data_IF_246872755486
#
_entry.id   IF_246872755486
#
_cell.length_a   1.000
_cell.length_b   1.000
_cell.length_c   1.000
_cell.angle_alpha   90.00
_cell.angle_beta   90.00
_cell.angle_gamma   90.00
#
_symmetry.space_group_name_H-M   'P 1'
#
loop_
_entity.id
_entity.type
_entity.pdbx_description
1 polymer ?
#
# COMPACT_ATOMS: atom_id res chain seq x y z
N UNK A 1 -22.49 -9.09 8.68
CA UNK A 1 -21.15 -9.00 8.18
C UNK A 1 -20.02 -7.84 8.78
N UNK A 2 -19.74 -7.96 8.59
CA UNK A 2 -18.46 -7.02 9.25
C UNK A 2 -17.21 -7.14 8.84
N UNK A 3 -15.95 -5.80 9.24
CA UNK A 3 -15.08 -5.72 8.40
C UNK A 3 -13.96 -5.58 9.88
N UNK A 4 -13.02 -6.48 10.47
CA UNK A 4 -12.26 -6.21 12.03
C UNK A 4 -11.66 -4.97 11.29
N UNK A 5 -11.36 -3.65 11.62
CA UNK A 5 -10.94 -2.38 11.18
C UNK A 5 -9.20 -2.10 12.63
N UNK A 6 -9.80 -2.38 14.22
CA UNK A 6 -8.64 -2.66 15.01
C UNK A 6 -9.00 -3.53 15.99
N UNK A 7 -7.47 -3.30 16.24
CA UNK A 7 -7.52 -4.82 17.48
C UNK A 7 -6.59 -4.00 18.74
N UNK A 8 -7.79 -4.51 19.79
CA UNK A 8 -6.93 -3.10 21.09
C UNK A 8 -7.37 -4.13 22.69
N UNK A 9 -6.55 -4.50 23.27
CA UNK A 9 -6.37 -4.93 24.50
C UNK A 9 -7.41 -7.01 24.14
N UNK A 10 -6.99 -7.30 23.40
CA UNK A 10 -8.31 -8.78 23.13
C UNK A 10 -9.34 -8.52 22.80
N UNK A 11 -9.88 -7.39 22.01
CA UNK A 11 -11.31 -7.11 21.46
C UNK A 11 -10.69 -6.70 20.13
N UNK A 12 -11.99 -6.67 19.32
CA UNK A 12 -11.87 -6.86 17.60
C UNK A 12 -12.99 -5.76 17.54
N UNK A 13 -12.71 -4.53 16.95
CA UNK A 13 -13.31 -3.36 16.65
C UNK A 13 -13.72 -3.71 14.99
N UNK A 14 -15.06 -4.31 14.99
CA UNK A 14 -15.15 -4.41 13.51
C UNK A 14 -16.71 -3.52 13.46
N UNK A 15 -16.28 -2.88 12.24
CA UNK A 15 -17.18 -2.33 11.29
C UNK A 15 -18.21 -2.84 10.74
N UNK A 16 -19.36 -2.56 10.76
CA UNK A 16 -20.71 -2.88 10.34
C UNK A 16 -21.38 -2.37 9.37
N UNK A 17 -22.45 -2.21 8.47
CA UNK A 17 -23.14 -1.32 7.83
C UNK A 17 -23.34 -0.31 8.39
N UNK A 18 -24.17 -0.70 10.15
CA UNK A 18 -25.17 0.18 10.98
C UNK A 18 -24.33 0.20 12.22
N UNK A 19 -23.02 0.08 12.70
CA UNK A 19 -22.32 0.35 13.45
C UNK A 19 -20.86 -0.13 13.48
N UNK A 20 -20.14 0.51 14.76
CA UNK A 20 -19.14 -0.07 15.10
C UNK A 20 -19.25 -1.05 15.79
N UNK A 21 -18.83 -2.03 16.72
CA UNK A 21 -18.81 -3.03 17.14
C UNK A 21 -17.83 -3.66 17.69
N UNK A 22 -17.43 -3.47 19.24
CA UNK A 22 -16.81 -4.21 20.26
C UNK A 22 -16.71 -5.47 20.40
N UNK A 23 -15.71 -6.17 19.72
CA UNK A 23 -16.17 -7.67 19.64
C UNK A 23 -15.48 -8.79 20.21
N UNK A 24 -15.85 -9.53 21.13
CA UNK A 24 -14.87 -10.76 21.39
C UNK A 24 -15.01 -11.62 20.29
N UNK A 25 -13.79 -12.69 20.21
CA UNK A 25 -14.31 -14.06 19.39
C UNK A 25 -14.47 -15.37 19.93
N UNK A 26 -15.80 -16.05 19.02
CA UNK A 26 -16.48 -17.18 19.87
C UNK A 26 -15.03 -18.50 19.98
N UNK A 27 -15.56 -19.18 21.50
CA UNK A 27 -14.54 -19.99 21.78
C UNK A 27 -13.89 -21.11 20.67
N UNK A 28 -14.60 -20.90 19.70
CA UNK A 28 -14.37 -22.46 18.72
C UNK A 28 -13.32 -21.70 17.76
N UNK A 29 -13.36 -20.26 17.32
CA UNK A 29 -11.85 -19.40 16.75
C UNK A 29 -10.66 -19.67 17.58
N UNK A 30 -10.85 -20.12 18.95
CA UNK A 30 -9.66 -19.93 19.73
C UNK A 30 -8.80 -21.23 19.48
N UNK A 31 -9.98 -22.12 19.81
CA UNK A 31 -9.28 -23.62 19.19
C UNK A 31 -9.39 -24.14 17.92
N UNK A 32 -9.36 -22.80 16.86
CA UNK A 32 -9.08 -23.40 15.61
C UNK A 32 -7.67 -23.18 15.44
N UNK A 33 -7.49 -22.36 15.77
CA UNK A 33 -5.74 -21.06 15.74
C UNK A 33 -5.92 -20.22 15.09
N UNK A 34 -7.08 -19.67 14.33
CA UNK A 34 -7.15 -19.02 13.74
C UNK A 34 -7.79 -17.59 14.58
N UNK A 35 -6.62 -16.58 14.45
CA UNK A 35 -7.10 -15.27 14.82
C UNK A 35 -7.08 -13.90 13.90
N UNK A 36 -8.57 -13.36 13.91
CA UNK A 36 -8.85 -12.72 13.22
C UNK A 36 -7.41 -11.44 13.46
N UNK A 37 -7.26 -10.70 12.18
CA UNK A 37 -6.40 -10.00 11.94
C UNK A 37 -7.36 -8.14 11.35
N UNK A 38 -6.44 -7.61 11.32
CA UNK A 38 -7.08 -5.80 10.56
C UNK A 38 -7.46 -6.59 9.26
N UNK A 39 -8.33 -6.00 8.51
CA UNK A 39 -9.25 -6.47 7.09
C UNK A 39 -9.73 -7.28 7.37
N UNK A 40 -9.91 -8.15 8.19
CA UNK A 40 -10.55 -9.80 7.90
C UNK A 40 -12.03 -9.41 8.25
N UNK A 41 -13.12 -9.84 6.58
CA UNK A 41 -14.55 -9.92 6.91
C UNK A 41 -14.64 -11.25 8.08
N UNK A 42 -15.73 -10.33 8.78
CA UNK A 42 -16.10 -11.92 9.73
C UNK A 42 -17.92 -11.94 9.85
N UNK A 43 -18.38 -12.78 10.09
CA UNK A 43 -19.67 -12.81 10.32
C UNK A 43 -19.76 -12.41 11.96
N UNK A 44 -20.80 -11.63 12.43
CA UNK A 44 -20.78 -10.51 13.71
C UNK A 44 -22.25 -10.95 14.23
N UNK A 45 -22.07 -11.57 15.58
CA UNK A 45 -23.38 -11.58 16.01
C UNK A 45 -23.66 -10.23 17.17
N UNK A 46 -24.05 -9.22 16.61
CA UNK A 46 -24.23 -8.16 17.69
C UNK A 46 -25.44 -8.80 19.62
N UNK A 47 -25.00 -8.17 20.23
CA UNK A 47 -25.28 -8.14 21.71
C UNK A 47 -26.43 -7.08 21.90
N UNK A 48 -25.93 -6.16 21.30
CA UNK A 48 -26.28 -4.56 21.99
C UNK A 48 -25.67 -4.08 20.69
N UNK A 49 -25.85 -2.57 21.19
CA UNK A 49 -25.84 -1.61 19.62
C UNK A 49 -24.32 -1.17 19.50
N UNK A 50 -23.34 -1.76 20.82
CA UNK A 50 -22.16 -1.13 21.04
C UNK A 50 -21.30 -2.86 20.74
N UNK A 51 -21.53 -3.71 20.95
CA UNK A 51 -20.89 -5.00 21.67
C UNK A 51 -21.50 -6.13 20.70
N UNK A 52 -20.38 -7.04 20.51
CA UNK A 52 -20.57 -8.52 19.27
C UNK A 52 -19.66 -9.06 19.90
N UNK A 53 -19.84 -10.34 19.19
CA UNK A 53 -19.23 -11.75 19.31
C UNK A 53 -18.99 -11.95 17.69
N UNK A 54 -17.67 -12.44 17.41
CA UNK A 54 -17.11 -12.51 15.81
C UNK A 54 -17.20 -14.32 15.67
N UNK A 55 -18.41 -14.97 14.97
CA UNK A 55 -18.60 -16.00 14.73
C UNK A 55 -17.62 -16.94 14.27
N UNK A 56 -17.49 -16.43 13.04
CA UNK A 56 -16.29 -16.82 11.63
C UNK A 56 -15.59 -15.72 10.60
N UNK A 57 -14.37 -16.10 10.44
CA UNK A 57 -13.48 -15.36 9.83
C UNK A 57 -13.94 -15.97 8.31
N UNK A 58 -14.36 -14.90 7.28
CA UNK A 58 -14.32 -15.19 5.98
C UNK A 58 -13.11 -15.60 5.20
N UNK A 59 -13.14 -16.47 4.17
CA UNK A 59 -12.15 -16.80 3.57
C UNK A 59 -11.16 -15.15 2.69
N UNK A 60 -9.73 -15.59 3.21
CA UNK A 60 -9.33 -13.89 2.68
C UNK A 60 -8.91 -14.20 1.38
N UNK A 61 -8.87 -12.99 0.71
CA UNK A 61 -8.37 -12.33 -0.63
C UNK A 61 -6.98 -12.89 -0.66
N UNK A 62 -6.31 -11.62 0.47
CA UNK A 62 -4.98 -12.00 0.54
C UNK A 62 -4.67 -11.50 1.79
N UNK A 63 -3.18 -11.52 2.44
CA UNK A 63 -2.75 -11.24 3.48
C UNK A 63 -1.28 -10.51 3.66
N UNK A 64 -1.07 -9.41 4.09
CA UNK A 64 -0.43 -8.73 3.98
C UNK A 64 0.86 -9.16 5.35
N UNK A 65 1.96 -9.57 4.87
CA UNK A 65 2.67 -10.00 6.21
C UNK A 65 3.02 -8.46 7.11
N UNK A 66 3.56 -7.44 6.69
CA UNK A 66 4.16 -6.17 7.15
C UNK A 66 3.21 -5.13 6.18
N UNK A 67 2.96 -4.49 7.07
CA UNK A 67 1.81 -4.89 8.38
C UNK A 67 0.64 -5.51 7.65
N UNK A 68 0.69 -6.49 8.66
CA UNK A 68 -0.66 -7.44 8.88
C UNK A 68 -1.60 -7.09 8.64
N UNK A 69 -1.75 -6.75 7.65
CA UNK A 69 -3.63 -6.61 6.88
C UNK A 69 -4.19 -7.33 5.71
N UNK A 70 -5.30 -8.00 6.48
CA UNK A 70 -5.94 -9.12 4.82
C UNK A 70 -7.50 -8.03 4.46
N UNK A 71 -7.47 -8.76 2.77
CA UNK A 71 -8.24 -8.21 2.05
C UNK A 71 -7.97 -6.86 1.94
N UNK A 72 -6.84 -6.38 1.62
CA UNK A 72 -5.87 -5.08 0.68
C UNK A 72 -6.22 -5.29 -0.51
N UNK A 73 -6.84 -4.18 -1.63
CA UNK A 73 -7.26 -4.55 -2.70
C UNK A 73 -6.24 -3.30 -3.29
N UNK A 74 -5.38 -2.55 -2.96
CA UNK A 74 -4.94 -1.90 -3.90
C UNK A 74 -3.82 -0.65 -2.62
N UNK A 75 -2.65 -0.11 -3.28
CA UNK A 75 -1.84 0.64 -2.49
C UNK A 75 -1.75 2.15 -3.10
N UNK A 76 -1.79 3.37 -2.39
CA UNK A 76 -1.54 4.28 -2.47
C UNK A 76 0.00 4.56 -2.07
N UNK A 77 1.04 4.82 -3.48
CA UNK A 77 1.84 5.51 -2.97
C UNK A 77 2.16 6.71 -3.12
N UNK A 78 1.90 7.58 -1.65
CA UNK A 78 1.78 8.91 -1.17
C UNK A 78 3.82 9.30 -1.67
N UNK A 79 3.66 9.83 -2.29
CA UNK A 79 5.33 10.73 -3.05
C UNK A 79 4.63 12.27 -2.91
N UNK A 80 5.63 13.31 -2.53
CA UNK A 80 5.67 14.92 -2.90
C UNK A 80 6.53 14.82 -3.85
N UNK A 81 6.35 16.18 -4.65
CA UNK A 81 6.51 16.99 -5.77
C UNK A 81 8.39 17.74 -5.41
N UNK A 82 7.81 18.14 -3.81
CA UNK A 82 9.32 18.57 -3.46
C UNK A 82 9.10 18.49 -1.46
N UNK A 83 10.19 18.39 -1.03
CA UNK A 83 10.06 18.76 0.34
C UNK A 83 9.81 17.49 0.82
N UNK A 84 9.96 16.19 1.13
CA UNK A 84 10.82 16.17 0.28
C UNK A 84 11.26 15.67 -1.05
N UNK A 85 12.07 15.99 -1.63
CA UNK A 85 12.55 14.84 -3.06
C UNK A 85 12.12 14.09 -3.20
N UNK A 86 11.54 13.49 -4.07
CA UNK A 86 11.07 12.55 -4.46
C UNK A 86 12.52 11.39 -4.46
N UNK A 87 11.65 10.17 -3.95
CA UNK A 87 12.59 9.07 -4.51
C UNK A 87 11.74 8.16 -5.22
N UNK A 88 12.35 7.83 -6.20
CA UNK A 88 11.20 6.88 -7.17
C UNK A 88 11.72 5.69 -7.28
N UNK A 89 13.01 5.39 -6.87
CA UNK A 89 13.31 3.91 -6.69
C UNK A 89 12.57 3.78 -5.23
N UNK A 90 11.82 4.33 -4.26
CA UNK A 90 11.01 4.11 -3.36
C UNK A 90 9.98 3.86 -3.73
N UNK A 91 9.22 4.78 -4.59
CA UNK A 91 7.87 4.56 -5.49
C UNK A 91 7.75 3.12 -6.23
N UNK A 92 8.94 3.03 -7.00
CA UNK A 92 9.13 1.62 -7.79
C UNK A 92 9.22 0.48 -6.68
N UNK A 93 10.01 0.75 -5.75
CA UNK A 93 9.71 -1.10 -5.01
C UNK A 93 8.49 -1.12 -4.82
N UNK A 94 7.38 0.13 -4.20
CA UNK A 94 6.36 0.13 -3.78
C UNK A 94 5.53 -0.96 -4.37
N UNK A 95 4.95 -0.37 -5.88
CA UNK A 95 4.87 -0.57 -7.10
C UNK A 95 4.95 -2.11 -7.26
N UNK A 96 6.27 -2.36 -7.63
CA UNK A 96 6.71 -3.90 -7.62
C UNK A 96 6.41 -4.62 -6.29
N UNK A 97 6.32 -4.27 -5.28
CA UNK A 97 5.58 -5.21 -4.02
C UNK A 97 4.14 -5.25 -4.39
N UNK A 98 3.80 -4.07 -5.18
CA UNK A 98 2.26 -4.48 -5.44
C UNK A 98 1.79 -5.46 -6.17
N UNK A 99 2.78 -5.41 -7.50
CA UNK A 99 2.45 -5.71 -8.42
C UNK A 99 2.60 -7.42 -8.20
N UNK A 100 3.50 -7.84 -7.29
CA UNK A 100 3.80 -8.96 -6.95
C UNK A 100 2.83 -9.91 -5.74
N UNK A 101 1.93 -8.74 -5.48
CA UNK A 101 0.73 -9.35 -4.20
C UNK A 101 -0.67 -9.31 -4.91
N UNK A 102 -0.30 -8.56 -6.52
CA UNK A 102 -1.74 -9.06 -7.25
C UNK A 102 -2.64 -7.98 -6.72
N UNK A 103 -1.80 -6.45 -6.09
CA UNK A 103 -2.27 -5.56 -5.82
C UNK A 103 -2.81 -4.28 -6.83
N UNK A 104 -3.55 -3.31 -7.06
CA UNK A 104 -3.74 -2.33 -7.79
C UNK A 104 -2.22 -0.88 -7.04
N UNK A 105 -1.58 -1.27 -8.16
CA UNK A 105 -0.73 0.43 -7.76
C UNK A 105 -1.30 1.83 -8.22
N UNK A 106 -1.41 2.71 -7.14
CA UNK A 106 -2.14 4.22 -7.62
C UNK A 106 -1.05 4.81 -6.85
N UNK A 107 -0.40 5.82 -7.78
CA UNK A 107 0.80 7.06 -7.60
C UNK A 107 -0.10 8.84 -7.37
N UNK A 108 -0.07 8.68 -5.96
CA UNK A 108 -0.29 10.33 -5.55
C UNK A 108 0.61 11.23 -5.50
N UNK A 109 0.96 12.23 -6.39
CA UNK A 109 1.88 13.18 -6.11
C UNK A 109 1.34 14.23 -5.28
N UNK A 110 2.08 14.63 -3.88
CA UNK A 110 1.09 15.52 -2.87
C UNK A 110 2.07 16.83 -3.16
N UNK A 111 2.02 17.95 -2.59
CA UNK A 111 2.59 19.15 -2.57
C UNK A 111 2.46 19.72 -4.00
N UNK A 112 1.57 19.79 -4.83
CA UNK A 112 1.62 20.47 -6.19
C UNK A 112 0.96 21.65 -5.74
N UNK A 113 0.85 22.44 -4.94
CA UNK A 113 1.06 23.94 -4.41
C UNK A 113 2.70 24.47 -3.75
N UNK A 114 3.57 23.76 -4.04
CA UNK A 114 4.68 24.04 -3.43
C UNK A 114 5.49 23.88 -5.06
N UNK A 115 5.49 23.34 -5.89
CA UNK A 115 5.87 22.81 -7.04
C UNK A 115 5.49 21.77 -7.85
N UNK A 116 5.25 21.91 -9.13
CA UNK A 116 4.69 21.08 -10.12
C UNK A 116 5.83 20.89 -11.33
N UNK A 117 5.50 19.53 -11.32
CA UNK A 117 6.77 18.55 -12.05
C UNK A 117 5.67 17.55 -12.52
N UNK A 118 5.23 18.05 -14.40
CA UNK A 118 4.44 17.16 -15.16
C UNK A 118 5.10 15.84 -15.37
N UNK A 119 6.64 15.92 -15.70
CA UNK A 119 7.14 15.29 -16.65
C UNK A 119 7.20 13.80 -15.12
N UNK A 120 7.00 13.75 -13.95
CA UNK A 120 6.80 12.89 -12.71
C UNK A 120 5.14 12.02 -13.30
N UNK A 121 4.42 12.83 -13.55
CA UNK A 121 3.31 12.13 -13.96
C UNK A 121 3.23 10.69 -15.26
N UNK A 122 4.19 11.65 -16.02
CA UNK A 122 4.23 10.91 -17.73
C UNK A 122 5.11 9.63 -17.24
N UNK A 123 5.85 9.62 -16.15
CA UNK A 123 6.84 8.58 -15.82
C UNK A 123 5.88 7.17 -15.53
N UNK A 124 5.04 7.56 -14.62
CA UNK A 124 3.98 6.89 -14.04
C UNK A 124 2.85 5.97 -15.03
N UNK A 125 1.91 7.01 -15.51
CA UNK A 125 1.22 6.62 -16.59
C UNK A 125 1.32 6.21 -18.12
N UNK A 126 2.59 6.18 -18.34
CA UNK A 126 3.40 5.40 -19.37
C UNK A 126 3.70 3.82 -19.00
N UNK A 127 3.71 4.10 -17.47
CA UNK A 127 4.14 2.51 -17.21
C UNK A 127 3.07 1.84 -16.67
N UNK A 128 1.48 2.31 -16.70
CA UNK A 128 0.21 1.72 -16.83
C UNK A 128 -0.45 2.20 -15.39
N UNK A 129 -0.13 2.72 -14.75
CA UNK A 129 0.00 3.13 -13.29
C UNK A 129 -1.20 4.62 -13.30
N UNK A 130 -2.22 4.63 -12.58
CA UNK A 130 -2.87 5.60 -12.32
C UNK A 130 -2.15 6.75 -11.47
N UNK A 131 -2.12 7.83 -11.86
CA UNK A 131 -1.79 9.09 -11.12
C UNK A 131 -2.26 10.52 -10.86
N UNK A 132 -2.11 10.78 -9.88
CA UNK A 132 -3.36 11.47 -9.25
C UNK A 132 -2.13 12.81 -8.82
N UNK A 133 -2.76 14.07 -8.77
CA UNK A 133 -1.92 15.15 -8.33
C UNK A 133 -2.76 15.98 -7.70
N UNK A 134 -2.06 16.56 -6.32
CA UNK A 134 -2.96 17.37 -5.71
C UNK A 134 -2.15 17.87 -4.42
N UNK A 135 -2.94 18.53 -3.79
CA UNK A 135 -1.99 19.27 -2.37
C UNK A 135 -3.18 19.04 -1.26
N UNK A 136 -3.06 18.32 -0.38
CA UNK A 136 -3.36 18.42 0.87
C UNK A 136 -3.70 19.03 2.11
N UNK A 137 -2.98 20.41 1.73
CA UNK A 137 -3.23 21.96 2.49
C UNK A 137 -4.03 22.79 1.64
N UNK A 138 -4.85 21.94 0.27
CA UNK A 138 -5.48 22.68 -0.22
C UNK A 138 -6.90 21.68 -0.28
N UNK A 139 -7.86 22.00 0.69
CA UNK A 139 -9.34 21.66 1.14
C UNK A 139 -10.21 21.98 -0.15
N UNK A 140 -10.79 20.70 -0.39
CA UNK A 140 -11.26 19.45 -0.28
C UNK A 140 -10.30 18.83 -0.96
N UNK A 141 -10.08 17.56 -0.45
CA UNK A 141 -9.41 16.48 -1.04
C UNK A 141 -9.37 16.58 -2.60
N UNK A 142 -8.68 16.20 -3.16
CA UNK A 142 -8.80 16.06 -4.71
C UNK A 142 -10.04 15.16 -5.02
N UNK A 143 -10.74 15.49 -5.67
CA UNK A 143 -11.61 14.30 -6.25
C UNK A 143 -11.45 13.48 -6.85
N UNK A 144 -10.85 12.98 -7.42
CA UNK A 144 -9.95 11.72 -8.30
C UNK A 144 -9.55 10.99 -7.37
N UNK A 145 -8.81 11.03 -6.42
CA UNK A 145 -7.97 11.02 -5.04
C UNK A 145 -9.62 9.98 -4.37
N UNK A 146 -10.69 10.39 -4.58
CA UNK A 146 -11.75 9.37 -3.61
C UNK A 146 -12.40 9.16 -4.45
N UNK A 147 -12.59 8.84 -5.90
CA UNK A 147 -12.52 7.89 -6.66
C UNK A 147 -12.05 6.60 -6.70
N UNK A 148 -11.06 6.92 -6.37
CA UNK A 148 -10.04 5.45 -6.75
C UNK A 148 -9.85 5.25 -5.50
N UNK A 149 -10.43 5.62 -4.39
CA UNK A 149 -10.46 5.13 -2.97
C UNK A 149 -12.01 4.31 -2.84
N UNK A 150 -13.05 4.44 -3.22
CA UNK A 150 -14.59 4.13 -3.34
C UNK A 150 -14.28 2.92 -3.47
N UNK A 151 -15.01 1.77 -2.30
CA UNK A 151 -15.23 1.03 -2.54
C UNK A 151 -13.84 -0.23 -2.23
N UNK A 152 -12.80 0.44 -1.69
CA UNK A 152 -11.52 -0.12 -1.97
C UNK A 152 -10.97 0.10 -0.52
N UNK A 153 -10.20 -1.45 0.00
CA UNK A 153 -9.37 -1.59 1.41
C UNK A 153 -8.44 -0.70 0.59
N UNK A 154 -7.45 0.22 1.12
CA UNK A 154 -6.18 0.73 0.29
C UNK A 154 -5.03 0.69 1.58
N UNK A 155 -3.33 0.41 1.87
CA UNK A 155 -2.87 0.87 2.12
C UNK A 155 -2.01 1.98 1.72
N UNK A 156 -1.41 2.65 2.76
CA UNK A 156 -1.12 3.77 2.31
C UNK A 156 0.94 3.44 2.63
N UNK A 157 1.53 4.07 1.59
CA UNK A 157 3.16 3.76 1.10
C UNK A 157 3.29 5.26 0.68
N UNK A 158 5.14 4.99 1.14
CA UNK A 158 5.55 6.39 0.78
C UNK A 158 6.50 6.93 1.88
N UNK A 159 7.73 8.11 1.48
CA UNK A 159 8.48 8.29 2.45
C UNK A 159 7.99 9.29 3.79
N UNK A 160 8.79 9.35 4.85
CA UNK A 160 8.73 10.19 5.20
C UNK A 160 8.42 11.30 5.10
N UNK A 161 6.94 12.09 5.73
CA UNK A 161 6.90 13.28 5.60
C UNK A 161 6.03 13.86 4.19
N UNK A 162 5.85 12.72 3.35
CA UNK A 162 5.10 13.21 1.72
C UNK A 162 3.88 13.41 2.23
N UNK A 163 3.37 13.56 3.75
CA UNK A 163 1.55 13.59 4.01
C UNK A 163 0.69 12.53 4.30
N UNK A 164 1.47 11.24 3.96
CA UNK A 164 0.01 10.06 4.20
C UNK A 164 -0.70 10.23 5.59
N UNK A 165 0.06 10.73 6.93
CA UNK A 165 -1.12 11.59 7.89
C UNK A 165 -1.81 12.36 8.26
N UNK A 166 -1.67 13.29 7.47
CA UNK A 166 -2.18 14.45 6.48
C UNK A 166 -3.36 14.11 5.52
N UNK A 167 -3.17 13.12 4.77
CA UNK A 167 -4.44 12.47 3.66
C UNK A 167 -5.43 12.07 4.62
N UNK A 168 -4.60 10.91 6.04
CA UNK A 168 -5.73 10.18 6.76
C UNK A 168 -6.58 10.97 7.41
N UNK A 169 -6.08 12.51 8.19
CA UNK A 169 -6.80 13.58 8.80
C UNK A 169 -7.72 14.15 7.92
N UNK A 170 -7.20 14.49 6.39
CA UNK A 170 -8.25 14.83 5.53
C UNK A 170 -9.78 14.09 5.59
N UNK A 171 -9.09 12.50 5.15
CA UNK A 171 -9.89 11.98 4.97
C UNK A 171 -11.29 11.48 5.91
N UNK A 172 -10.50 11.37 7.44
CA UNK A 172 -11.25 11.23 8.57
C UNK A 172 -10.89 12.22 9.57
N UNK A 173 -11.83 13.44 9.10
CA UNK A 173 -11.79 14.56 10.27
C UNK A 173 -12.12 14.39 11.62
N UNK A 174 -13.02 13.34 12.16
CA UNK A 174 -13.09 12.75 13.28
C UNK A 174 -11.81 12.27 14.05
N UNK A 175 -10.87 11.89 13.41
CA UNK A 175 -9.77 11.23 13.99
C UNK A 175 -8.66 12.24 15.48
N UNK A 176 -8.70 13.52 14.98
CA UNK A 176 -8.42 14.96 15.68
C UNK A 176 -9.32 14.97 17.03
N UNK A 177 -10.53 14.52 16.86
CA UNK A 177 -11.62 15.18 17.79
C UNK A 177 -11.26 13.88 18.81
N UNK A 178 -10.50 12.44 18.55
CA UNK A 178 -10.75 11.27 19.57
C UNK A 178 -8.92 11.36 20.14
N UNK A 179 -7.84 12.54 19.23
CA UNK A 179 -6.74 12.55 19.76
C UNK A 179 -6.25 13.77 20.79
N UNK A 180 -7.34 14.42 20.50
CA UNK A 180 -7.99 15.40 21.81
C UNK A 180 -8.39 15.41 23.25
N UNK A 181 -8.89 13.88 23.10
CA UNK A 181 -9.66 13.41 24.78
C UNK A 181 -8.99 12.58 25.44
N UNK A 182 -7.93 11.68 24.30
CA UNK A 182 -6.93 10.69 24.87
C UNK A 182 -5.79 11.00 25.40
N UNK A 183 -5.22 12.25 25.10
CA UNK A 183 -3.93 12.70 25.09
C UNK A 183 -4.18 14.00 27.08
N UNK A 184 -5.61 14.26 27.03
CA UNK A 184 -5.43 14.71 28.30
C UNK A 184 -5.07 13.59 29.48
N UNK A 185 -5.36 12.55 28.84
CA UNK A 185 -5.09 11.69 30.10
C UNK A 185 -3.89 10.14 30.32
N UNK A 186 -3.75 10.46 29.18
CA UNK A 186 -1.69 9.49 29.10
C UNK A 186 -1.02 9.71 28.74
N UNK A 187 -0.28 11.13 29.88
CA UNK A 187 1.12 11.34 29.43
C UNK A 187 2.13 10.49 30.14
N UNK A 188 1.54 9.06 30.08
CA UNK A 188 3.26 7.83 30.46
C UNK A 188 2.74 7.05 29.23
N UNK A 189 4.08 6.31 28.51
CA UNK A 189 4.44 5.52 27.96
C UNK A 189 4.58 5.40 26.50
N UNK A 190 5.58 6.19 26.12
CA UNK A 190 6.53 5.89 24.66
C UNK A 190 6.51 4.12 24.87
N UNK A 191 5.94 3.56 24.33
CA UNK A 191 6.31 2.63 23.59
C UNK A 191 5.62 1.64 22.38
N UNK A 192 5.95 2.07 21.25
CA UNK A 192 5.09 2.81 20.01
C UNK A 192 4.98 0.94 19.74
N UNK A 193 3.83 0.36 20.07
CA UNK A 193 3.38 -0.84 19.50
C UNK A 193 2.63 -0.28 18.38
N UNK A 194 3.23 -0.88 17.40
CA UNK A 194 2.75 -0.40 15.87
C UNK A 194 1.45 -1.32 15.94
N UNK A 195 0.42 -0.41 16.16
CA UNK A 195 -0.60 -1.37 16.13
C UNK A 195 -1.31 -0.63 14.51
N UNK A 196 -1.73 -1.87 14.00
CA UNK A 196 -2.54 -1.14 12.32
C UNK A 196 -3.98 -1.21 12.32
N UNK A 197 -4.23 0.09 11.81
CA UNK A 197 -5.66 0.58 11.94
C UNK A 197 -5.99 0.88 10.29
N UNK A 198 -7.30 0.45 10.17
CA UNK A 198 -8.62 0.75 9.27
C UNK A 198 -9.12 1.71 9.71
N UNK A 199 -8.96 2.83 8.97
CA UNK A 199 -10.18 3.94 8.84
C UNK A 199 -11.47 3.95 7.97
N UNK A 200 -12.39 3.75 7.87
CA UNK A 200 -13.52 4.13 7.65
C UNK A 200 -13.88 5.14 6.87
N UNK A 201 -13.84 5.17 5.89
CA UNK A 201 -14.57 6.49 4.83
C UNK A 201 -16.15 6.20 4.41
N UNK A 202 -17.12 6.58 4.76
CA UNK A 202 -18.37 6.52 5.12
C UNK A 202 -18.78 7.82 3.80
N UNK A 203 -18.13 8.38 3.37
CA UNK A 203 -18.15 9.01 2.08
C UNK A 203 -17.89 8.27 0.63
N UNK A 204 -17.28 7.27 0.92
CA UNK A 204 -16.92 6.34 -0.72
C UNK A 204 -16.78 5.12 -0.13
N UNK A 205 -17.28 4.51 1.10
CA UNK A 205 -17.96 3.08 1.24
C UNK A 205 -16.25 2.55 1.49
N UNK A 206 -14.85 3.39 1.70
CA UNK A 206 -13.77 3.02 1.63
C UNK A 206 -12.88 2.68 2.91
N UNK A 207 -11.85 1.71 3.10
CA UNK A 207 -10.77 1.79 3.82
C UNK A 207 -9.51 1.78 3.63
N UNK A 208 -8.81 2.69 4.21
CA UNK A 208 -7.35 3.46 4.83
C UNK A 208 -6.74 3.09 5.79
N UNK A 209 -5.63 2.25 6.20
CA UNK A 209 -4.60 1.98 6.52
C UNK A 209 -3.56 2.95 6.72
N UNK A 210 -3.46 3.75 7.58
CA UNK A 210 -2.31 4.50 7.65
C UNK A 210 -1.39 3.46 8.29
N UNK A 211 -0.79 3.08 7.74
CA UNK A 211 0.33 1.91 8.61
C UNK A 211 1.91 2.55 8.85
N UNK A 212 2.44 3.02 9.76
CA UNK A 212 3.88 3.77 10.15
C UNK A 212 4.67 2.81 9.87
N UNK A 213 5.16 2.33 8.60
CA UNK A 213 6.16 1.85 8.43
C UNK A 213 6.53 1.04 6.79
N UNK A 214 5.15 1.38 6.30
CA UNK A 214 5.11 0.86 4.99
C UNK A 214 6.31 1.95 4.51
N UNK A 215 7.02 2.69 4.43
CA UNK A 215 7.94 3.76 4.32
C UNK A 215 9.07 2.84 3.68
N UNK A 216 9.31 1.61 4.60
CA UNK A 216 10.19 0.80 3.74
C UNK A 216 9.56 -1.02 3.56
N UNK A 217 8.51 -0.71 2.27
CA UNK A 217 8.28 -2.37 1.83
C UNK A 217 9.86 -3.14 1.39
N UNK A 218 10.02 -3.96 2.20
CA UNK A 218 11.09 -4.92 1.81
C UNK A 218 10.85 -5.27 0.28
N UNK A 219 11.36 -6.00 -0.38
CA UNK A 219 11.05 -6.64 -1.69
C UNK A 219 10.31 -7.90 -1.05
N UNK A 220 9.11 -8.36 -1.58
CA UNK A 220 8.29 -9.69 -0.99
C UNK A 220 9.50 -10.34 -1.09
N UNK A 221 9.27 -11.85 -0.74
CA UNK A 221 10.08 -13.17 -0.77
C UNK A 221 9.63 -13.90 -2.21
N UNK A 222 10.68 -14.44 -2.84
CA UNK A 222 10.46 -14.86 -4.31
C UNK A 222 10.74 -14.03 -5.11
N UNK A 223 10.94 -13.14 -5.24
CA UNK A 223 11.46 -12.32 -6.16
C UNK A 223 13.39 -12.87 -6.63
N UNK A 224 13.51 -12.98 -7.71
CA UNK A 224 15.01 -13.39 -7.92
C UNK A 224 15.15 -12.41 -9.58
N UNK A 225 16.65 -12.28 -9.97
CA UNK A 225 17.17 -11.37 -10.85
C UNK A 225 16.38 -11.86 -12.00
N UNK A 226 15.90 -12.86 -12.47
CA UNK A 226 15.06 -13.25 -13.74
C UNK A 226 13.78 -12.85 -13.21
N UNK A 227 12.99 -12.89 -12.68
CA UNK A 227 11.43 -12.37 -12.19
C UNK A 227 11.25 -11.17 -11.85
N UNK A 228 11.97 -10.10 -11.49
CA UNK A 228 12.10 -8.90 -11.08
C UNK A 228 11.27 -8.29 -12.53
N UNK A 229 11.69 -8.21 -13.51
CA UNK A 229 10.93 -7.38 -14.60
C UNK A 229 9.69 -7.85 -15.28
N UNK A 230 8.81 -9.14 -14.47
CA UNK A 230 7.92 -9.23 -14.65
C UNK A 230 6.80 -8.04 -14.01
N UNK A 231 7.17 -7.30 -13.07
CA UNK A 231 6.43 -6.52 -12.31
C UNK A 231 6.88 -5.21 -12.32
N UNK A 232 7.23 -4.61 -13.99
CA UNK A 232 7.37 -3.92 -14.24
C UNK A 232 6.84 -3.82 -15.58
N UNK A 233 5.05 -3.21 -15.64
CA UNK A 233 4.39 -3.63 -16.18
C UNK A 233 4.43 -2.77 -17.95
N UNK A 234 5.55 -2.16 -18.03
CA UNK A 234 6.04 -1.42 -19.54
C UNK A 234 6.67 -2.65 -20.14
N UNK A 235 7.71 -3.30 -19.36
CA UNK A 235 8.55 -4.12 -20.10
C UNK A 235 7.77 -5.69 -20.43
N UNK A 236 6.83 -6.01 -20.16
CA UNK A 236 6.10 -7.08 -20.51
C UNK A 236 6.26 -7.52 -22.14
N UNK A 237 5.66 -6.44 -23.14
CA UNK A 237 5.47 -6.52 -24.38
C UNK A 237 7.29 -6.60 -24.82
N UNK A 238 8.30 -5.84 -24.40
CA UNK A 238 9.37 -6.23 -24.88
C UNK A 238 10.70 -7.78 -24.50
N UNK A 239 10.33 -8.18 -23.42
CA UNK A 239 11.08 -8.59 -22.63
C UNK A 239 10.99 -10.45 -23.57
N UNK A 240 9.54 -10.71 -24.26
CA UNK A 240 9.42 -11.70 -24.75
C UNK A 240 10.15 -11.63 -26.03
N UNK A 241 10.81 -10.31 -26.50
CA UNK A 241 11.92 -10.70 -27.34
C UNK A 241 12.85 -10.41 -27.35
N UNK A 242 13.54 -10.46 -26.55
CA UNK A 242 14.78 -10.67 -26.12
C UNK A 242 15.50 -12.01 -26.88
N UNK A 243 16.92 -11.64 -26.84
CA UNK A 243 17.39 -12.99 -27.76
C UNK A 243 17.72 -14.06 -26.77
N UNK A 244 17.70 -13.79 -25.36
CA UNK A 244 18.00 -14.70 -24.27
C UNK A 244 16.89 -15.44 -23.45
N UNK A 245 15.61 -14.83 -24.10
CA UNK A 245 14.32 -14.45 -23.39
C UNK A 245 14.34 -14.44 -22.05
N UNK A 246 14.11 -15.38 -20.97
CA UNK A 246 13.67 -15.36 -19.71
C UNK A 246 15.15 -15.10 -18.92
N UNK A 247 15.81 -15.31 -19.62
CA UNK A 247 17.32 -15.18 -19.18
C UNK A 247 17.84 -14.05 -18.96
N UNK A 248 17.11 -13.13 -20.02
CA UNK A 248 17.52 -11.66 -20.12
C UNK A 248 17.37 -11.22 -18.65
N UNK A 249 18.71 -10.52 -18.18
CA UNK A 249 17.95 -9.43 -17.22
C UNK A 249 18.42 -8.38 -17.51
N UNK A 250 18.29 -7.53 -18.14
CA UNK A 250 17.87 -6.57 -19.48
C UNK A 250 18.98 -5.32 -18.42
N UNK A 251 20.22 -5.59 -18.55
CA UNK A 251 21.39 -5.02 -17.72
C UNK A 251 22.59 -4.70 -18.92
N UNK A 252 22.10 -5.35 -20.10
CA UNK A 252 23.90 -4.95 -21.57
C UNK A 252 23.57 -6.26 -22.12
N UNK A 253 23.12 -7.12 -21.98
CA UNK A 253 22.83 -8.40 -22.66
C UNK A 253 22.44 -7.99 -24.12
N UNK A 254 23.39 -8.32 -24.75
CA UNK A 254 23.05 -8.74 -26.67
C UNK A 254 22.39 -8.74 -27.20
N UNK A 255 21.57 -8.07 -27.84
CA UNK A 255 20.35 -8.30 -28.70
C UNK A 255 18.94 -8.20 -27.13
N UNK A 256 19.08 -7.36 -26.49
CA UNK A 256 18.05 -7.16 -25.37
C UNK A 256 17.07 -6.16 -25.99
N UNK A 257 15.80 -6.74 -26.05
CA UNK A 257 14.68 -5.53 -26.73
C UNK A 257 14.15 -4.63 -25.75
N UNK A 258 14.40 -4.76 -24.23
CA UNK A 258 14.13 -3.70 -23.83
C UNK A 258 15.23 -2.32 -23.47
N UNK A 259 16.28 -3.02 -23.51
CA UNK A 259 17.43 -1.67 -24.24
C UNK A 259 17.37 -1.20 -25.21
N UNK A 260 17.28 -2.02 -26.75
CA UNK A 260 17.83 -1.59 -27.74
C UNK A 260 16.65 -1.01 -28.63
N UNK A 261 14.89 -1.16 -28.06
CA UNK A 261 13.72 -0.87 -28.74
C UNK A 261 12.86 0.20 -27.60
N UNK A 262 12.52 -0.67 -26.48
CA UNK A 262 11.85 -0.09 -25.07
C UNK A 262 12.80 1.48 -25.07
N UNK A 263 13.73 1.23 -24.20
CA UNK A 263 14.47 2.59 -23.86
C UNK A 263 14.40 4.07 -24.92
N UNK A 264 15.15 3.38 -25.97
CA UNK A 264 15.68 4.52 -27.43
C UNK A 264 13.69 5.09 -28.06
N UNK A 265 12.41 4.39 -27.56
CA UNK A 265 11.21 5.03 -27.71
C UNK A 265 10.39 5.61 -26.66
N UNK A 266 11.19 5.67 -26.14
CA UNK A 266 10.95 6.12 -24.61
C UNK A 266 9.46 5.66 -24.26
N UNK A 267 9.36 4.68 -24.59
CA UNK A 267 8.27 3.63 -23.75
C UNK A 267 8.53 3.39 -22.51
N UNK A 268 9.59 3.11 -21.99
CA UNK A 268 10.25 2.95 -20.36
C UNK A 268 10.67 4.32 -20.59
N UNK A 269 10.17 4.97 -19.16
CA UNK A 269 11.07 6.26 -18.81
C UNK A 269 12.74 6.03 -18.11
N UNK A 270 13.32 6.82 -18.29
CA UNK A 270 14.71 6.18 -18.08
C UNK A 270 14.71 6.50 -16.64
N UNK A 271 14.35 7.28 -15.50
CA UNK A 271 13.89 6.73 -14.36
C UNK A 271 13.73 5.52 -13.86
N UNK A 272 12.69 5.06 -14.09
CA UNK A 272 11.86 4.07 -14.20
C UNK A 272 12.93 2.56 -14.35
N UNK A 273 14.19 2.69 -15.58
CA UNK A 273 14.64 1.68 -15.80
C UNK A 273 15.75 1.87 -14.99
N UNK A 274 16.08 2.75 -14.47
CA UNK A 274 17.16 3.25 -12.88
C UNK A 274 16.73 2.20 -11.86
N UNK A 275 15.44 2.95 -11.46
CA UNK A 275 15.00 2.17 -10.37
C UNK A 275 14.98 0.31 -10.53
N UNK A 276 14.98 0.02 -11.97
CA UNK A 276 14.49 -1.24 -12.52
C UNK A 276 16.14 -1.96 -11.84
N UNK A 277 17.44 -0.97 -12.32
CA UNK A 277 18.41 -1.84 -12.15
C UNK A 277 19.26 -1.66 -10.76
N UNK A 278 18.64 -0.79 -9.69
CA UNK A 278 19.08 -0.23 -8.35
C UNK A 278 18.19 -1.68 -7.70
N UNK A 279 16.97 -1.91 -7.69
CA UNK A 279 16.03 -3.10 -7.34
C UNK A 279 16.70 -4.44 -7.91
N UNK A 280 17.42 -4.69 -9.10
CA UNK A 280 17.58 -6.09 -9.65
C UNK A 280 18.99 -6.05 -8.70
N UNK A 281 20.25 -5.04 -8.77
CA UNK A 281 20.93 -5.42 -7.59
C UNK A 281 20.89 -5.83 -5.97
N UNK A 282 19.38 -5.06 -5.63
CA UNK A 282 19.07 -5.43 -3.98
C UNK A 282 19.03 -6.70 -4.57
N UNK A 283 17.63 -7.16 -4.88
CA UNK A 283 17.58 -8.70 -5.37
C UNK A 283 18.74 -9.93 -5.33
N UNK A 284 19.56 -9.41 -6.20
CA UNK A 284 20.88 -9.94 -6.69
C UNK A 284 21.66 -10.62 -5.40
N UNK A 285 21.92 -9.25 -4.31
CA UNK A 285 22.11 -9.23 -3.53
C UNK A 285 21.49 -10.53 -2.07
N UNK A 286 20.25 -9.87 -2.41
CA UNK A 286 19.34 -11.02 -1.11
C UNK A 286 19.47 -12.49 -1.77
N UNK A 287 19.79 -12.81 -3.13
CA UNK A 287 19.97 -13.75 -3.43
C UNK A 287 20.99 -14.41 -3.04
N UNK A 288 22.40 -14.23 -3.03
CA UNK A 288 23.89 -14.46 -2.46
C UNK A 288 23.75 -14.22 -0.69
N UNK A 289 22.74 -13.85 -0.05
CA UNK A 289 22.84 -13.88 1.08
C UNK A 289 22.18 -15.48 1.97
N UNK A 290 21.20 -15.70 0.94
CA UNK A 290 20.26 -16.68 1.28
C UNK A 290 21.56 -17.96 0.94
N UNK A 291 22.20 -18.05 0.25
CA UNK A 291 23.29 -19.05 0.18
C UNK A 291 24.19 -19.11 1.08
N UNK A 292 24.55 -18.44 2.15
CA UNK A 292 25.16 -18.23 3.10
C UNK A 292 25.26 -18.47 4.14
#
# INVERSE_FOLDING_TARGET
MGRVIRLLAGYYFVQTESALLRCRARGKLRLAEETPVVGDLVEVSALNESEGVVGRILPRRNLLERPLVANVSQVVVVAAMTSPEPNLILVDRVLVAAEVLGLKGVVFFNKTDLHQREELRGIYEKAGYRVILGSLTCAPAPSELLDVLRGQTSVLAGQSGVGKSSLVRLLCPELDLAVGEVSAKTRQGRHTTRHVELHYLAECEAFVADTPGFSRLDLPEGLTTYNLAEYFPEMHGAREHCRFGGDCRHRGEPGCAVQEKLLPSKAMAPERYKSYLALLEEVRQQERSRYK
#
